data_IF_395686587049
#
_entry.id   IF_395686587049
#
_cell.length_a   1.000
_cell.length_b   1.000
_cell.length_c   1.000
_cell.angle_alpha   90.00
_cell.angle_beta   90.00
_cell.angle_gamma   90.00
#
_symmetry.space_group_name_H-M   'P 1'
#
loop_
_entity.id
_entity.type
_entity.pdbx_description
1 polymer ?
#
# COMPACT_ATOMS: atom_id res chain seq x y z
N UNK A 1 -42.08 -64.27 -10.27
CA UNK A 1 -41.91 -62.95 -11.32
C UNK A 1 -42.77 -62.16 -10.63
N UNK A 2 -43.50 -62.04 -9.77
CA UNK A 2 -44.26 -60.66 -9.06
C UNK A 2 -42.52 -59.71 -8.23
N UNK A 3 -41.98 -60.30 -7.48
CA UNK A 3 -41.08 -60.01 -6.83
C UNK A 3 -39.98 -59.49 -7.56
N UNK A 4 -39.91 -60.30 -8.73
CA UNK A 4 -38.34 -59.51 -9.51
C UNK A 4 -39.21 -58.30 -10.06
N UNK A 5 -40.39 -58.53 -10.66
CA UNK A 5 -40.76 -57.00 -10.79
C UNK A 5 -40.95 -55.90 -9.88
N UNK A 6 -40.92 -56.41 -8.52
CA UNK A 6 -41.38 -54.82 -7.66
C UNK A 6 -39.50 -54.58 -7.35
N UNK A 7 -38.36 -55.37 -7.38
CA UNK A 7 -37.46 -55.24 -7.29
C UNK A 7 -36.77 -54.32 -8.59
N UNK A 8 -37.29 -54.61 -9.55
CA UNK A 8 -37.00 -53.85 -11.21
C UNK A 8 -37.22 -52.59 -10.77
N UNK A 9 -38.80 -52.49 -10.25
CA UNK A 9 -39.29 -51.39 -10.31
C UNK A 9 -38.30 -50.29 -9.12
N UNK A 10 -38.14 -50.85 -7.67
CA UNK A 10 -37.33 -50.38 -6.67
C UNK A 10 -36.15 -49.78 -7.18
N UNK A 11 -35.65 -50.35 -8.15
CA UNK A 11 -34.41 -49.94 -8.79
C UNK A 11 -34.01 -48.81 -9.81
N UNK A 12 -35.85 -48.73 -10.67
CA UNK A 12 -35.72 -47.45 -11.79
C UNK A 12 -36.05 -46.20 -10.77
N UNK A 13 -36.75 -45.81 -9.58
CA UNK A 13 -37.04 -45.08 -8.80
C UNK A 13 -35.87 -44.59 -8.17
N UNK A 14 -34.44 -45.31 -7.90
CA UNK A 14 -33.03 -45.14 -7.33
C UNK A 14 -32.61 -44.08 -8.44
N UNK A 15 -32.96 -43.79 -9.51
CA UNK A 15 -31.57 -43.87 -10.64
C UNK A 15 -32.07 -41.60 -10.87
N UNK A 16 -33.15 -41.42 -10.35
CA UNK A 16 -33.86 -39.95 -10.97
C UNK A 16 -33.62 -39.11 -9.67
N UNK A 17 -32.79 -39.26 -8.95
CA UNK A 17 -31.98 -38.87 -7.76
C UNK A 17 -30.74 -37.93 -7.89
N UNK A 18 -30.22 -37.71 -9.40
CA UNK A 18 -29.46 -36.39 -9.35
C UNK A 18 -29.63 -35.15 -10.58
N UNK A 19 -30.55 -34.55 -10.41
CA UNK A 19 -30.47 -33.12 -10.58
C UNK A 19 -29.21 -32.63 -10.38
N UNK A 20 -28.09 -32.32 -11.62
CA UNK A 20 -26.82 -31.64 -11.19
C UNK A 20 -27.43 -29.95 -10.99
N UNK A 21 -27.93 -29.51 -9.95
CA UNK A 21 -27.66 -28.28 -9.81
C UNK A 21 -27.38 -27.33 -10.47
N UNK A 22 -27.78 -26.39 -10.88
CA UNK A 22 -27.45 -25.74 -12.07
C UNK A 22 -26.28 -24.63 -11.13
N UNK A 23 -25.51 -24.78 -11.57
CA UNK A 23 -24.03 -24.04 -11.27
C UNK A 23 -24.79 -22.33 -11.00
N UNK A 24 -24.66 -21.84 -9.78
CA UNK A 24 -24.95 -20.45 -9.53
C UNK A 24 -24.11 -19.50 -10.14
N UNK A 25 -24.05 -19.33 -11.81
CA UNK A 25 -22.99 -18.73 -12.00
C UNK A 25 -23.19 -16.98 -11.85
N UNK A 26 -22.46 -16.55 -11.26
CA UNK A 26 -22.56 -14.90 -11.37
C UNK A 26 -22.70 -14.24 -12.92
N UNK A 27 -23.89 -13.81 -12.55
CA UNK A 27 -24.54 -13.22 -13.61
C UNK A 27 -24.78 -11.64 -13.42
N UNK A 28 -24.42 -11.32 -12.22
CA UNK A 28 -24.07 -9.52 -12.36
C UNK A 28 -23.29 -9.41 -13.29
N UNK A 29 -22.87 -7.65 -13.16
CA UNK A 29 -21.94 -6.93 -13.77
C UNK A 29 -20.53 -7.55 -12.36
N UNK A 30 -19.34 -7.48 -13.39
CA UNK A 30 -18.00 -7.27 -12.70
C UNK A 30 -17.76 -6.30 -11.95
N UNK A 31 -17.30 -6.46 -11.06
CA UNK A 31 -16.97 -5.03 -9.82
C UNK A 31 -16.02 -4.98 -9.41
N UNK A 32 -15.33 -3.83 -8.87
CA UNK A 32 -13.79 -3.56 -8.75
C UNK A 32 -13.70 -3.33 -7.51
N UNK A 33 -12.42 -3.91 -6.51
CA UNK A 33 -12.86 -3.18 -5.58
C UNK A 33 -10.96 -3.17 -4.97
N UNK A 34 -10.58 -2.46 -4.36
CA UNK A 34 -8.85 -2.52 -3.90
C UNK A 34 -8.68 -4.07 -3.03
N UNK A 35 -7.21 -4.51 -3.46
CA UNK A 35 -6.66 -5.75 -2.25
C UNK A 35 -6.69 -5.13 -1.17
N UNK A 36 -7.30 -5.36 -0.13
CA UNK A 36 -6.28 -5.02 1.03
C UNK A 36 -6.54 -6.86 1.83
N UNK A 37 -5.08 -6.70 3.18
CA UNK A 37 -4.98 -8.15 2.96
C UNK A 37 -5.93 -8.60 4.29
N UNK A 38 -6.60 -7.81 5.18
CA UNK A 38 -7.04 -7.77 6.02
C UNK A 38 -9.07 -7.41 6.49
N UNK A 39 -9.29 -7.53 5.02
CA UNK A 39 -10.38 -6.93 5.00
C UNK A 39 -10.94 -5.69 5.63
N UNK A 40 -10.08 -4.71 5.56
CA UNK A 40 -9.92 -3.27 6.46
C UNK A 40 -9.55 -2.84 5.51
N UNK A 41 -10.16 -1.23 5.38
CA UNK A 41 -9.92 -0.40 4.09
C UNK A 41 -8.02 -0.61 4.41
N UNK A 42 -7.90 -0.27 2.68
CA UNK A 42 -6.39 -0.31 2.53
C UNK A 42 -6.19 0.81 3.39
N UNK A 43 -4.68 0.41 3.86
CA UNK A 43 -3.75 1.26 4.76
C UNK A 43 -3.34 2.49 3.60
N UNK A 44 -3.02 4.03 4.24
CA UNK A 44 -2.54 5.30 3.69
C UNK A 44 -1.02 4.43 2.67
N UNK A 45 -0.86 4.55 1.90
CA UNK A 45 0.42 4.20 1.19
C UNK A 45 1.15 5.61 1.07
N UNK A 46 2.47 5.48 1.71
CA UNK A 46 3.28 6.29 1.64
C UNK A 46 4.12 6.66 0.24
N UNK A 47 4.31 7.50 -0.33
CA UNK A 47 5.50 7.48 -1.31
C UNK A 47 6.54 8.90 -1.45
N UNK A 48 7.77 8.51 -1.33
CA UNK A 48 8.59 9.47 -1.58
C UNK A 48 9.60 9.80 -2.42
N UNK A 49 9.90 10.93 -2.89
CA UNK A 49 10.50 11.28 -3.91
C UNK A 49 12.15 10.76 -3.49
N UNK A 50 12.43 11.40 -2.53
CA UNK A 50 13.90 11.05 -1.94
C UNK A 50 14.19 9.53 -2.14
N UNK A 51 13.07 8.59 -2.01
CA UNK A 51 13.44 7.25 -2.53
C UNK A 51 14.14 7.22 -3.54
N UNK A 52 13.88 7.85 -4.58
CA UNK A 52 14.62 7.64 -6.06
C UNK A 52 16.03 8.52 -6.65
N UNK A 53 16.50 8.53 -7.62
CA UNK A 53 17.33 9.28 -7.97
C UNK A 53 16.76 10.85 -8.25
N UNK A 54 17.88 12.07 -7.83
CA UNK A 54 17.30 13.42 -7.57
C UNK A 54 17.03 13.82 -8.78
N UNK A 55 17.31 13.33 -9.51
CA UNK A 55 16.77 13.57 -11.19
C UNK A 55 15.39 13.53 -11.90
N UNK A 56 14.89 12.37 -10.83
CA UNK A 56 13.38 11.93 -11.22
C UNK A 56 12.26 13.17 -10.58
N UNK A 57 11.53 13.47 -11.52
CA UNK A 57 10.12 14.24 -11.78
C UNK A 57 9.39 13.98 -11.50
N UNK A 58 9.27 12.29 -11.92
CA UNK A 58 7.61 11.84 -11.88
C UNK A 58 7.82 9.96 -10.95
N UNK A 59 7.37 9.40 -11.26
CA UNK A 59 7.33 8.23 -10.50
C UNK A 59 5.91 7.40 -10.40
N UNK A 60 5.76 6.13 -10.93
CA UNK A 60 4.44 5.51 -10.63
C UNK A 60 4.63 4.65 -9.64
N UNK A 61 3.08 5.02 -8.53
CA UNK A 61 2.86 4.66 -7.65
C UNK A 61 1.45 3.27 -8.27
N UNK A 62 1.47 1.97 -8.01
CA UNK A 62 1.53 0.65 -7.97
C UNK A 62 0.07 0.47 -7.25
N UNK A 63 -1.39 0.41 -7.49
CA UNK A 63 -1.99 0.15 -6.59
C UNK A 63 -3.22 -0.86 -7.32
N UNK A 64 -3.00 -2.18 -6.11
CA UNK A 64 -3.72 -3.82 -6.53
C UNK A 64 -5.07 -3.15 -6.68
N UNK A 65 -5.73 -3.95 -7.42
CA UNK A 65 -7.20 -3.55 -7.74
C UNK A 65 -7.81 -5.39 -8.06
N UNK A 66 -8.47 -6.18 -7.84
CA UNK A 66 -9.43 -7.44 -7.80
C UNK A 66 -10.59 -6.79 -8.14
N UNK A 67 -10.72 -8.36 -9.17
CA UNK A 67 -12.59 -8.43 -9.60
C UNK A 67 -13.35 -9.21 -8.83
N UNK A 68 -14.06 -8.66 -8.73
CA UNK A 68 -15.63 -9.86 -8.44
C UNK A 68 -16.18 -10.14 -9.91
N UNK A 69 -16.78 -11.83 -10.01
CA UNK A 69 -17.16 -11.72 -11.43
C UNK A 69 -16.88 -12.41 -12.35
N UNK A 70 -15.47 -12.96 -11.83
CA UNK A 70 -14.79 -13.60 -12.75
C UNK A 70 -13.79 -12.49 -14.39
N UNK A 71 -13.02 -13.42 -14.59
CA UNK A 71 -12.18 -13.27 -15.42
C UNK A 71 -12.99 -12.45 -17.09
N UNK A 72 -11.91 -11.93 -17.85
CA UNK A 72 -12.96 -11.37 -19.01
C UNK A 72 -11.41 -11.69 -20.42
N UNK A 73 -11.72 -12.10 -21.59
CA UNK A 73 -11.14 -12.55 -22.69
C UNK A 73 -10.73 -10.95 -23.02
N UNK A 74 -11.17 -10.02 -22.60
CA UNK A 74 -10.84 -8.71 -23.22
C UNK A 74 -10.17 -7.74 -22.10
N UNK A 75 -9.77 -6.49 -22.36
CA UNK A 75 -8.96 -5.33 -21.15
C UNK A 75 -10.47 -5.34 -20.95
N UNK A 76 -10.39 -4.59 -19.65
CA UNK A 76 -11.15 -4.39 -18.84
C UNK A 76 -10.57 -2.60 -18.12
N UNK A 77 -11.21 -1.71 -17.94
CA UNK A 77 -10.62 -0.09 -17.51
C UNK A 77 -11.03 -0.16 -16.15
N UNK A 78 -10.77 -0.02 -14.89
CA UNK A 78 -11.16 1.08 -14.25
C UNK A 78 -11.35 2.16 -13.77
N UNK A 79 -11.93 3.12 -13.04
CA UNK A 79 -12.00 4.39 -13.27
C UNK A 79 -11.75 4.96 -11.57
N UNK A 80 -11.12 5.44 -11.62
CA UNK A 80 -10.68 6.62 -10.24
C UNK A 80 -11.47 7.96 -10.45
N UNK A 81 -11.66 8.56 -8.98
CA UNK A 81 -11.75 10.01 -8.78
C UNK A 81 -11.03 10.18 -7.66
N UNK A 82 -10.33 11.34 -7.22
CA UNK A 82 -9.99 11.87 -6.21
C UNK A 82 -11.04 12.71 -5.80
N UNK A 83 -11.17 12.42 -4.08
CA UNK A 83 -12.34 12.79 -3.21
C UNK A 83 -11.44 13.60 -1.90
N UNK A 84 -12.29 14.52 -1.09
CA UNK A 84 -11.80 15.48 -0.32
C UNK A 84 -11.80 14.66 0.79
N UNK A 85 -10.61 14.76 1.91
CA UNK A 85 -10.99 14.06 3.18
C UNK A 85 -10.86 15.43 4.13
N UNK A 86 -11.49 14.68 5.42
CA UNK A 86 -11.77 15.71 6.37
C UNK A 86 -11.39 15.09 7.78
N UNK A 87 -11.13 16.17 8.83
CA UNK A 87 -10.67 16.35 9.81
C UNK A 87 -11.60 16.30 10.82
N UNK A 88 -12.12 15.55 11.76
CA UNK A 88 -13.35 15.60 12.87
C UNK A 88 -12.64 15.97 14.11
N UNK A 89 -12.90 16.86 14.44
CA UNK A 89 -12.99 17.12 15.94
C UNK A 89 -14.04 17.40 16.52
N UNK A 90 -13.88 16.28 18.01
CA UNK A 90 -14.87 16.18 19.27
C UNK A 90 -14.72 16.97 19.95
N UNK A 91 -15.69 17.63 20.55
CA UNK A 91 -15.88 18.33 21.60
C UNK A 91 -16.81 17.23 23.01
N UNK A 92 -16.26 17.10 24.33
CA UNK A 92 -16.62 16.48 25.05
C UNK A 92 -17.49 17.29 26.28
N UNK A 93 -18.65 16.58 26.56
CA UNK A 93 -19.13 17.17 27.96
C UNK A 93 -18.35 16.66 29.42
N UNK A 94 -18.52 17.20 30.45
CA UNK A 94 -18.04 17.32 31.96
C UNK A 94 -17.90 15.54 32.04
N UNK A 95 -18.66 14.73 31.50
CA UNK A 95 -18.80 13.59 31.80
C UNK A 95 -17.89 12.19 31.07
N UNK A 96 -17.40 12.99 29.78
CA UNK A 96 -16.61 12.66 28.83
C UNK A 96 -17.21 12.10 27.92
N UNK A 97 -18.67 12.67 27.23
CA UNK A 97 -20.06 12.15 26.15
C UNK A 97 -19.33 12.79 25.03
N UNK A 98 -19.19 12.97 23.80
CA UNK A 98 -19.40 13.46 22.67
C UNK A 98 -20.60 14.83 23.20
N UNK A 99 -20.35 15.71 23.24
CA UNK A 99 -21.49 16.90 22.76
C UNK A 99 -21.51 17.72 21.84
N UNK A 100 -20.06 17.55 20.79
CA UNK A 100 -20.73 18.30 19.27
C UNK A 100 -19.14 17.99 18.62
N UNK A 101 -19.24 18.01 17.18
CA UNK A 101 -18.31 17.80 16.32
C UNK A 101 -17.85 18.43 15.68
N UNK A 102 -17.12 19.40 14.95
CA UNK A 102 -16.31 19.89 14.07
C UNK A 102 -15.57 19.26 12.78
N UNK A 103 -16.35 19.56 11.68
CA UNK A 103 -16.11 18.76 10.44
C UNK A 103 -15.19 19.89 9.24
N UNK A 104 -13.90 19.42 9.10
CA UNK A 104 -13.00 20.57 8.59
C UNK A 104 -12.21 20.23 6.82
N UNK A 105 -12.60 20.86 6.00
CA UNK A 105 -11.78 19.48 4.81
C UNK A 105 -10.46 19.75 4.87
N UNK A 106 -9.46 18.87 4.61
CA UNK A 106 -8.13 19.07 4.72
C UNK A 106 -7.37 19.71 3.61
N UNK A 107 -6.46 20.77 4.13
CA UNK A 107 -5.55 21.55 3.21
C UNK A 107 -4.53 20.97 2.38
N UNK A 108 -4.13 19.41 3.10
CA UNK A 108 -3.21 19.04 2.48
C UNK A 108 -3.72 18.28 0.99
N UNK A 109 -4.61 18.56 0.59
CA UNK A 109 -4.93 17.63 -0.93
C UNK A 109 -4.48 17.86 -2.02
N UNK A 110 -3.68 16.40 -2.27
CA UNK A 110 -2.98 16.85 -3.61
C UNK A 110 -3.73 17.78 -5.07
N UNK A 111 -2.68 17.86 -5.58
CA UNK A 111 -3.34 18.72 -7.01
C UNK A 111 -3.33 18.30 -7.97
N UNK A 112 -3.92 17.99 -8.99
CA UNK A 112 -3.53 17.59 -10.48
C UNK A 112 -2.56 18.21 -11.85
N UNK A 113 -1.89 17.98 -11.99
CA UNK A 113 -1.15 18.40 -13.14
C UNK A 113 0.09 19.02 -11.95
N UNK A 114 0.38 18.86 -10.85
CA UNK A 114 1.19 19.50 -9.82
C UNK A 114 1.72 18.09 -8.82
N UNK A 115 0.85 17.58 -8.34
CA UNK A 115 1.38 16.33 -7.51
C UNK A 115 1.45 15.09 -7.94
N UNK A 116 -0.13 15.07 -9.19
CA UNK A 116 -0.06 13.76 -9.68
C UNK A 116 -0.68 14.15 -11.40
N UNK A 117 -0.41 13.25 -12.17
CA UNK A 117 -1.37 13.37 -13.78
C UNK A 117 -2.33 13.39 -13.83
N UNK A 118 -3.28 14.51 -13.98
CA UNK A 118 -4.71 14.30 -13.77
C UNK A 118 -5.05 12.86 -14.31
N UNK A 119 -6.16 11.94 -13.43
CA UNK A 119 -6.70 10.62 -13.56
C UNK A 119 -7.83 10.79 -15.50
N UNK A 120 -8.09 12.17 -15.33
CA UNK A 120 -8.58 11.79 -16.94
C UNK A 120 -7.37 11.97 -18.31
N UNK A 121 -6.12 11.77 -17.84
CA UNK A 121 -5.17 12.31 -18.56
C UNK A 121 -5.28 11.42 -19.71
N UNK A 122 -5.57 11.00 -21.30
CA UNK A 122 -5.20 9.69 -21.95
C UNK A 122 -4.01 9.06 -22.04
N UNK A 123 -3.09 9.82 -21.92
CA UNK A 123 -1.63 9.07 -21.85
C UNK A 123 -1.38 8.18 -20.58
N UNK A 124 -2.31 7.97 -19.53
CA UNK A 124 -2.12 7.35 -18.50
C UNK A 124 -3.28 6.23 -18.26
N UNK A 125 -4.24 6.58 -19.02
CA UNK A 125 -5.04 5.12 -19.38
C UNK A 125 -4.94 4.22 -19.87
N UNK A 126 -3.87 3.65 -20.44
CA UNK A 126 -3.25 2.23 -20.14
C UNK A 126 -2.89 1.88 -18.72
N UNK A 127 -2.67 2.55 -17.91
CA UNK A 127 -1.96 1.80 -16.53
C UNK A 127 -3.23 1.97 -15.78
N UNK A 128 -4.85 2.22 -15.96
CA UNK A 128 -5.85 1.86 -15.38
C UNK A 128 -6.11 0.52 -15.79
N UNK A 129 -6.02 -0.14 -16.73
CA UNK A 129 -6.04 -1.34 -16.99
C UNK A 129 -6.16 -2.84 -16.41
N UNK A 130 -7.19 -3.71 -16.54
CA UNK A 130 -7.27 -5.04 -16.03
C UNK A 130 -7.38 -5.78 -17.22
N UNK A 131 -6.05 -6.57 -17.18
CA UNK A 131 -5.78 -7.18 -18.20
C UNK A 131 -6.57 -8.41 -18.68
N UNK A 132 -6.79 -8.52 -20.11
CA UNK A 132 -7.51 -9.77 -20.29
C UNK A 132 -6.77 -11.31 -19.57
N UNK A 133 -8.06 -12.22 -19.04
CA UNK A 133 -7.52 -13.17 -18.39
C UNK A 133 -7.54 -13.02 -17.09
N UNK A 134 -7.29 -11.72 -16.38
CA UNK A 134 -6.69 -11.49 -14.96
C UNK A 134 -8.20 -11.00 -14.39
N UNK A 135 -7.79 -11.68 -12.79
CA UNK A 135 -8.84 -11.17 -12.02
C UNK A 135 -8.51 -10.27 -10.88
N UNK A 136 -7.12 -10.08 -11.02
CA UNK A 136 -6.39 -8.91 -10.21
C UNK A 136 -5.48 -8.23 -10.80
N UNK A 137 -4.88 -7.09 -11.13
CA UNK A 137 -3.88 -6.22 -11.64
C UNK A 137 -3.53 -5.00 -10.86
N UNK A 138 -2.05 -4.65 -11.41
CA UNK A 138 -2.13 -3.35 -10.42
C UNK A 138 -2.08 -2.20 -11.49
N UNK A 139 -2.78 -1.44 -11.11
CA UNK A 139 -3.24 0.11 -11.53
C UNK A 139 -2.35 1.26 -11.19
N UNK A 140 -1.69 1.96 -12.05
CA UNK A 140 -0.67 2.84 -11.62
C UNK A 140 -1.30 4.40 -12.33
N UNK A 141 -0.72 5.34 -10.88
CA UNK A 141 -1.11 6.30 -10.50
C UNK A 141 0.57 7.45 -10.82
N UNK A 142 0.47 7.99 -11.74
CA UNK A 142 1.38 8.65 -11.89
C UNK A 142 1.80 9.70 -10.81
N UNK A 143 2.51 9.99 -10.00
CA UNK A 143 3.09 11.00 -9.10
C UNK A 143 4.33 11.92 -9.94
N UNK A 144 3.67 12.91 -9.62
CA UNK A 144 4.47 14.12 -10.14
C UNK A 144 5.56 14.88 -8.77
N UNK A 145 6.71 15.33 -8.87
CA UNK A 145 7.77 15.87 -8.26
C UNK A 145 7.57 17.10 -7.78
N UNK A 146 7.34 17.93 -7.19
CA UNK A 146 6.77 19.45 -7.29
C UNK A 146 7.88 19.63 -5.73
N UNK A 147 8.26 21.35 -6.03
CA UNK A 147 9.01 21.47 -4.72
C UNK A 147 8.48 22.02 -3.55
N UNK A 148 7.24 21.95 -3.57
CA UNK A 148 6.26 22.39 -2.36
C UNK A 148 6.36 21.09 -1.26
N UNK A 149 6.55 19.50 -2.11
CA UNK A 149 6.91 18.35 -1.57
C UNK A 149 8.02 18.35 -0.27
N UNK A 150 9.30 19.28 -0.53
CA UNK A 150 10.41 19.09 -0.22
C UNK A 150 9.90 19.96 1.46
N UNK A 151 9.42 20.92 1.77
CA UNK A 151 8.81 20.99 3.05
C UNK A 151 7.35 20.71 3.61
N UNK A 152 6.45 20.10 2.62
CA UNK A 152 5.19 19.37 3.33
C UNK A 152 4.90 18.04 2.49
N UNK A 153 3.92 17.23 3.03
CA UNK A 153 3.20 16.06 2.15
C UNK A 153 1.96 16.88 1.90
N UNK A 154 1.16 16.10 0.66
CA UNK A 154 0.07 15.74 0.51
C UNK A 154 -0.55 14.60 -0.19
N UNK A 155 -1.87 14.54 0.36
CA UNK A 155 -2.47 13.44 0.32
C UNK A 155 -3.67 13.51 -0.65
N UNK A 156 -3.26 12.42 -2.04
CA UNK A 156 -4.25 12.57 -3.12
C UNK A 156 -4.92 11.01 -2.67
N UNK A 157 -6.33 11.30 -2.01
CA UNK A 157 -7.30 10.54 -1.94
C UNK A 157 -7.76 10.01 -3.04
N UNK A 158 -7.74 8.72 -3.23
CA UNK A 158 -8.43 8.24 -4.37
C UNK A 158 -9.49 7.26 -4.45
N UNK A 159 -10.77 7.37 -5.05
CA UNK A 159 -11.86 6.19 -5.23
C UNK A 159 -12.38 5.46 -6.07
N UNK A 160 -12.37 4.05 -6.43
CA UNK A 160 -12.74 3.76 -7.49
C UNK A 160 -14.27 4.15 -7.82
N UNK A 161 -14.82 3.98 -8.96
CA UNK A 161 -15.92 4.63 -9.42
C UNK A 161 -16.49 3.93 -10.17
N UNK A 162 -17.66 3.48 -10.59
CA UNK A 162 -18.44 2.24 -11.31
C UNK A 162 -18.25 3.39 -12.71
N UNK A 163 -18.37 2.23 -14.19
CA UNK A 163 -17.88 2.61 -15.31
C UNK A 163 -18.79 1.39 -16.19
N UNK A 164 -18.45 1.32 -17.48
CA UNK A 164 -19.20 0.59 -18.23
C UNK A 164 -18.33 -0.62 -18.29
N UNK A 165 -17.29 -0.94 -17.88
CA UNK A 165 -16.58 -2.27 -17.42
C UNK A 165 -16.94 -2.93 -15.69
N UNK A 166 -17.20 -2.37 -14.93
CA UNK A 166 -17.13 -2.39 -13.63
C UNK A 166 -18.46 -1.49 -12.61
N UNK A 167 -18.55 -2.43 -12.10
CA UNK A 167 -19.62 -1.84 -11.05
C UNK A 167 -18.43 -1.63 -9.89
N UNK A 168 -18.94 -1.19 -8.39
CA UNK A 168 -18.37 -0.90 -7.27
C UNK A 168 -18.17 -2.60 -6.37
N UNK A 169 -17.49 -2.91 -5.80
CA UNK A 169 -17.43 -4.31 -4.73
C UNK A 169 -18.09 -3.58 -3.39
N UNK A 170 -16.84 -4.36 -2.17
CA UNK A 170 -16.89 -3.89 -1.02
C UNK A 170 -17.01 -2.10 -0.49
N UNK A 171 -17.80 -1.48 -0.34
CA UNK A 171 -17.47 -0.34 0.25
C UNK A 171 -16.64 0.42 0.95
N UNK A 172 -15.87 -0.55 1.75
CA UNK A 172 -14.43 -0.36 2.50
C UNK A 172 -13.41 -0.24 1.61
N UNK A 173 -13.70 -1.12 0.34
CA UNK A 173 -12.39 -1.77 -0.48
C UNK A 173 -12.22 -0.46 -1.40
N UNK A 174 -13.30 0.67 -1.82
CA UNK A 174 -13.46 1.36 -2.50
C UNK A 174 -12.29 2.30 -2.53
N UNK A 175 -11.34 2.88 -1.63
CA UNK A 175 -10.38 3.80 -1.77
C UNK A 175 -9.64 3.47 -0.65
N UNK A 176 -8.23 4.45 -1.36
CA UNK A 176 -6.90 4.02 -0.93
C UNK A 176 -6.44 5.91 -0.80
N UNK A 177 -5.73 5.98 -0.27
CA UNK A 177 -4.89 7.26 -0.04
C UNK A 177 -3.57 7.51 -0.30
N UNK A 178 -3.02 7.88 -0.80
CA UNK A 178 -1.68 7.96 -1.47
C UNK A 178 -0.94 9.27 -0.99
N UNK A 179 0.09 9.41 0.11
CA UNK A 179 0.78 10.38 0.40
C UNK A 179 2.17 10.60 -0.24
N UNK A 180 2.21 11.58 -0.68
CA UNK A 180 2.81 11.95 -1.58
C UNK A 180 3.71 13.03 -0.93
N UNK A 181 5.14 13.02 -0.52
CA UNK A 181 6.50 13.70 0.05
C UNK A 181 7.61 13.77 -1.14
N UNK A 182 9.03 14.49 -0.40
CA UNK A 182 9.57 14.89 -1.26
C UNK A 182 10.82 14.93 0.12
N UNK A 183 10.66 14.12 0.75
CA UNK A 183 11.44 14.09 2.18
C UNK A 183 11.01 12.67 2.55
N UNK A 184 12.41 11.92 3.34
CA UNK A 184 12.54 10.94 3.94
C UNK A 184 11.28 10.85 4.95
N UNK A 185 10.46 9.87 4.82
CA UNK A 185 9.26 9.35 5.57
C UNK A 185 9.41 8.08 5.93
N UNK A 186 9.30 7.69 6.95
CA UNK A 186 8.76 6.25 7.35
C UNK A 186 7.89 5.55 6.36
N UNK A 187 8.23 4.34 5.48
CA UNK A 187 7.96 3.37 4.67
C UNK A 187 7.16 3.06 5.67
N UNK A 188 5.58 2.91 5.09
CA UNK A 188 3.92 2.85 5.65
C UNK A 188 3.93 1.34 6.14
N UNK A 189 4.64 0.57 6.06
CA UNK A 189 4.68 -1.18 6.53
C UNK A 189 6.15 -1.04 7.14
N UNK A 190 6.69 -0.34 7.70
CA UNK A 190 7.52 -0.69 9.05
C UNK A 190 6.72 -0.93 9.97
N UNK A 191 6.67 -2.04 10.12
CA UNK A 191 5.74 -2.95 10.98
C UNK A 191 6.49 -3.76 12.11
N UNK A 192 5.62 -4.87 12.95
CA UNK A 192 6.47 -5.55 14.28
C UNK A 192 7.59 -6.14 13.02
N UNK A 193 7.32 -7.01 12.24
CA UNK A 193 8.17 -7.62 11.95
C UNK A 193 9.63 -7.10 11.23
N UNK A 194 9.31 -5.62 10.45
CA UNK A 194 10.68 -4.71 10.23
C UNK A 194 11.06 -4.79 11.25
N UNK A 195 10.47 -3.95 12.87
CA UNK A 195 11.05 -4.14 13.83
C UNK A 195 11.69 -4.85 14.77
N UNK A 196 11.87 -6.32 14.36
CA UNK A 196 12.28 -7.34 14.56
C UNK A 196 13.62 -7.21 14.48
N UNK A 197 13.80 -6.92 12.58
CA UNK A 197 15.07 -7.05 12.30
C UNK A 197 15.89 -5.90 12.14
N UNK A 198 15.24 -4.61 11.73
CA UNK A 198 15.69 -3.25 11.36
C UNK A 198 16.27 -2.30 12.74
N UNK A 199 15.19 -2.59 13.60
CA UNK A 199 14.94 -2.05 15.34
C UNK A 199 14.15 -0.90 14.52
N UNK A 200 13.65 -0.04 15.55
CA UNK A 200 13.39 1.00 15.61
C UNK A 200 13.48 1.77 14.73
N UNK A 201 12.93 2.82 13.64
CA UNK A 201 12.61 3.67 12.64
C UNK A 201 13.44 5.03 12.93
N UNK A 202 14.39 5.02 12.76
CA UNK A 202 15.11 7.10 12.35
C UNK A 202 15.20 7.26 11.17
N UNK A 203 15.33 8.51 11.23
CA UNK A 203 15.61 9.30 9.39
C UNK A 203 17.12 8.75 9.38
N UNK A 204 18.26 8.97 10.73
CA UNK A 204 19.62 8.76 10.28
C UNK A 204 20.00 7.31 9.51
N UNK A 205 19.05 6.46 10.91
CA UNK A 205 19.27 5.09 9.97
C UNK A 205 18.62 4.40 8.60
N UNK A 206 17.51 5.32 8.03
CA UNK A 206 16.88 5.25 6.95
C UNK A 206 17.97 5.65 5.89
N UNK A 207 18.53 6.82 6.06
CA UNK A 207 19.30 7.15 5.32
C UNK A 207 20.79 6.29 5.15
N UNK A 208 21.23 6.10 6.33
CA UNK A 208 22.65 5.10 6.08
C UNK A 208 21.86 3.93 5.22
N UNK A 209 20.94 2.79 5.40
CA UNK A 209 19.99 2.36 5.24
C UNK A 209 20.27 2.45 3.22
N UNK A 210 19.64 3.81 2.68
CA UNK A 210 19.53 4.09 1.90
C UNK A 210 20.99 4.32 0.78
N UNK A 211 22.32 4.01 1.55
CA UNK A 211 23.76 4.48 1.50
C UNK A 211 24.10 3.06 1.08
N UNK A 212 23.96 2.53 1.98
CA UNK A 212 24.40 0.89 1.77
C UNK A 212 23.36 0.23 0.96
N UNK A 213 21.94 0.28 0.19
CA UNK A 213 21.50 -0.80 -0.62
C UNK A 213 21.55 0.13 -1.68
N UNK A 214 22.16 1.16 -1.87
CA UNK A 214 22.34 2.08 -3.68
C UNK A 214 21.07 2.21 -3.65
N UNK A 215 20.06 2.13 -3.72
CA UNK A 215 18.82 1.81 -4.16
C UNK A 215 17.65 2.42 -3.34
N UNK A 216 16.37 1.92 -3.33
CA UNK A 216 15.03 2.45 -3.01
C UNK A 216 15.05 1.30 -1.52
N UNK A 217 14.86 2.25 -0.29
CA UNK A 217 14.59 1.24 0.70
C UNK A 217 12.77 1.78 0.79
N UNK A 218 11.96 1.49 0.29
CA UNK A 218 10.56 2.15 0.22
C UNK A 218 9.95 0.69 0.93
N UNK A 219 8.43 0.90 0.52
CA UNK A 219 7.36 -0.05 1.29
C UNK A 219 7.58 -1.31 0.08
N UNK A 220 8.50 -1.39 -1.31
CA UNK A 220 8.23 -2.75 -1.87
C UNK A 220 9.61 -3.33 -1.18
N UNK A 221 10.55 -2.46 -1.12
CA UNK A 221 12.01 -3.04 -0.29
C UNK A 221 11.46 -3.80 1.40
N UNK A 222 10.77 -2.75 1.68
CA UNK A 222 10.56 -3.39 3.28
C UNK A 222 9.79 -4.76 3.54
N UNK A 223 8.96 -4.98 1.99
CA UNK A 223 8.08 -5.58 1.93
C UNK A 223 8.57 -7.28 1.80
N UNK A 224 9.37 -7.21 0.87
CA UNK A 224 10.49 -7.92 0.62
C UNK A 224 11.19 -8.46 1.60
N UNK A 225 11.64 -7.45 3.44
CA UNK A 225 12.10 -7.84 3.60
C UNK A 225 11.45 -8.61 5.12
N UNK A 226 10.20 -8.18 5.12
CA UNK A 226 9.36 -8.64 6.22
C UNK A 226 9.12 -10.22 5.40
N UNK A 227 8.89 -10.70 4.06
CA UNK A 227 8.78 -11.73 3.32
C UNK A 227 9.92 -12.79 4.30
N UNK A 228 10.89 -12.50 3.68
CA UNK A 228 12.36 -12.89 3.19
C UNK A 228 13.15 -12.65 4.95
N UNK A 229 12.85 -13.92 5.87
CA UNK A 229 14.15 -13.67 6.52
C UNK A 229 15.52 -13.57 5.78
N UNK A 230 15.91 -14.28 5.40
CA UNK A 230 17.29 -14.72 4.75
C UNK A 230 17.79 -13.23 4.19
N UNK A 231 17.23 -12.42 3.89
CA UNK A 231 17.15 -11.17 2.90
C UNK A 231 17.36 -9.95 4.04
N UNK A 232 16.52 -9.78 4.82
CA UNK A 232 16.70 -9.17 6.67
C UNK A 232 17.31 -9.33 6.96
N UNK A 233 18.36 -10.71 7.11
CA UNK A 233 19.06 -11.03 8.35
C UNK A 233 20.39 -10.59 7.31
N UNK A 234 20.61 -10.61 6.09
CA UNK A 234 21.67 -10.42 5.23
C UNK A 234 21.79 -9.02 5.07
N UNK A 235 20.76 -8.09 4.91
CA UNK A 235 20.73 -6.55 5.04
C UNK A 235 21.23 -6.12 6.05
N UNK A 236 20.85 -6.69 7.04
CA UNK A 236 20.91 -6.14 8.17
C UNK A 236 22.19 -6.00 8.88
N UNK A 237 23.33 -7.36 8.84
CA UNK A 237 24.60 -7.25 8.90
C UNK A 237 25.02 -6.51 7.95
N UNK A 238 24.78 -6.30 6.75
CA UNK A 238 25.65 -4.84 5.87
C UNK A 238 25.06 -3.33 6.68
N UNK A 239 24.10 -3.07 7.11
CA UNK A 239 23.72 -2.12 7.20
C UNK A 239 24.49 -2.07 9.33
N UNK A 240 24.70 -2.96 9.43
CA UNK A 240 25.77 -3.08 11.08
C UNK A 240 26.90 -2.65 10.93
N UNK A 241 28.04 -3.42 9.47
CA UNK A 241 29.24 -2.60 9.07
C UNK A 241 29.17 -1.91 8.76
N UNK A 242 28.04 -0.98 7.61
CA UNK A 242 27.81 0.34 7.82
C UNK A 242 28.15 1.21 8.57
N UNK A 243 27.39 1.10 9.48
CA UNK A 243 27.13 1.61 11.05
C UNK A 243 28.47 1.63 11.76
N UNK A 244 29.28 0.70 11.80
CA UNK A 244 30.46 0.16 12.98
C UNK A 244 31.51 1.23 11.83
N UNK A 245 31.37 1.50 10.30
CA UNK A 245 32.60 2.18 9.65
C UNK A 245 32.02 3.80 9.79
N UNK A 246 30.89 3.91 10.20
CA UNK A 246 30.42 5.49 10.11
C UNK A 246 30.78 5.63 12.03
N UNK A 247 30.30 4.93 12.69
CA UNK A 247 30.88 5.30 14.42
C UNK A 247 32.64 5.41 14.48
N UNK A 248 33.44 4.51 13.45
CA UNK A 248 35.04 4.36 13.65
C UNK A 248 35.28 5.51 12.70
N UNK A 249 34.58 6.35 11.62
CA UNK A 249 35.00 7.56 11.00
C UNK A 249 35.60 8.05 11.59
N UNK A 250 37.30 8.55 11.92
CA UNK A 250 37.62 9.80 12.15
C UNK A 250 37.11 10.68 12.25
N UNK A 251 36.89 11.34 10.87
CA UNK A 251 36.43 12.49 10.36
C UNK A 251 34.73 12.60 10.98
N UNK A 252 34.25 11.84 11.08
CA UNK A 252 33.09 11.54 11.79
C UNK A 252 32.91 12.13 13.38
N UNK A 253 34.19 11.25 14.03
CA UNK A 253 34.12 11.53 15.80
C UNK A 253 34.32 12.97 15.70
N UNK A 254 35.55 13.52 14.90
CA UNK A 254 36.00 14.98 15.03
C UNK A 254 34.96 15.52 14.44
N UNK A 255 34.31 15.70 13.53
CA UNK A 255 32.67 16.52 13.39
C UNK A 255 31.75 16.41 14.58
N UNK A 256 31.92 15.15 15.61
CA UNK A 256 30.80 14.78 15.84
C UNK A 256 29.40 14.05 15.91
N UNK A 257 29.44 13.99 14.62
CA UNK A 257 28.47 13.14 14.11
C UNK A 257 28.77 11.57 14.70
N UNK A 258 29.93 11.32 14.94
CA UNK A 258 29.83 9.78 15.65
C UNK A 258 29.61 10.15 17.44
N UNK A 259 28.83 9.18 17.48
CA UNK A 259 27.43 7.85 17.52
C UNK A 259 26.86 8.08 16.97
N UNK A 260 26.26 7.53 15.51
CA UNK A 260 25.24 8.00 14.96
C UNK A 260 23.92 8.03 15.61
N UNK A 261 23.15 9.07 16.15
CA UNK A 261 22.52 9.40 16.62
C UNK A 261 20.94 9.36 15.69
N UNK A 262 19.63 8.77 16.40
CA UNK A 262 17.94 8.71 15.72
C UNK A 262 17.91 10.48 15.63
N UNK A 263 17.99 11.08 16.36
CA UNK A 263 17.81 12.55 16.22
C UNK A 263 19.37 13.69 16.47
N UNK A 264 20.01 13.98 15.04
CA UNK A 264 21.13 14.33 15.23
C UNK A 264 21.45 15.70 16.17
N UNK A 265 19.73 16.77 15.84
CA UNK A 265 19.86 18.09 16.75
C UNK A 265 20.35 17.95 18.35
N UNK A 266 19.71 16.50 18.95
CA UNK A 266 19.70 16.21 20.21
C UNK A 266 21.03 15.48 20.60
N UNK A 267 22.06 16.11 21.43
CA UNK A 267 23.08 15.24 21.68
C UNK A 267 22.76 14.21 22.79
N UNK A 268 21.58 14.02 23.15
CA UNK A 268 20.85 12.82 24.14
C UNK A 268 20.15 12.05 23.53
N UNK A 269 19.94 12.04 22.16
CA UNK A 269 18.90 11.26 22.13
C UNK A 269 19.86 9.82 21.49
N UNK A 270 18.74 8.81 21.73
CA UNK A 270 19.44 7.36 21.44
C UNK A 270 20.23 7.35 20.45
N UNK A 271 20.76 6.17 20.71
CA UNK A 271 21.80 6.16 19.03
C UNK A 271 21.13 4.91 18.37
N UNK A 272 21.67 5.40 16.83
CA UNK A 272 21.13 4.48 15.83
C UNK A 272 21.60 2.63 16.07
N UNK A 273 20.93 2.20 16.51
CA UNK A 273 21.05 0.47 16.29
C UNK A 273 20.46 -0.49 15.26
N UNK A 274 20.85 -1.69 15.31
CA UNK A 274 20.23 -2.74 14.37
C UNK A 274 20.14 -4.09 15.32
N UNK A 275 19.09 -4.68 15.57
CA UNK A 275 19.30 -5.45 16.25
C UNK A 275 20.32 -6.83 15.99
N UNK A 276 21.20 -7.03 17.21
CA UNK A 276 21.93 -8.08 16.89
C UNK A 276 21.38 -9.52 16.91
N UNK A 277 21.04 -9.83 17.58
CA UNK A 277 19.91 -11.35 17.95
C UNK A 277 18.50 -11.30 16.87
N UNK A 278 18.35 -11.80 16.26
CA UNK A 278 17.29 -12.23 15.48
C UNK A 278 17.36 -14.10 15.14
#
# INVERSE_FOLDING_TARGET
>A
MKKILYTALLFILLIQGCKEDEKLLYNDKARAELVSRDKNPPADYSYSFVWGSASRDRDTVYIPVRVIGGSSNVDRHVTFEQVSEYNITYTYDNTGRVKDSTVTERTDKAIAGKHYVALSDEAIQPLFTIRAGRISDNVGIVVLRDASLKTGSVRLRLRLKANGDFGLGERRLLGQTIIISDKLEMPSNWNYTTKAYLGKYSKPKHQLMLQVVGNKVDNAWIEEANKSKSFAVYWRSKFIEALDAFNSDPANIASGLAPMREDPSDPNSALVTFPSNV
#
